data_IF_053450894743
#
_entry.id   IF_053450894743
#
_cell.length_a   1.000
_cell.length_b   1.000
_cell.length_c   1.000
_cell.angle_alpha   90.00
_cell.angle_beta   90.00
_cell.angle_gamma   90.00
#
_symmetry.space_group_name_H-M   'P 1'
#
loop_
_entity.id
_entity.type
_entity.pdbx_description
1 polymer ?
#
# COMPACT_ATOMS: atom_id res chain seq x y z
N UNK A 1 24.50 7.14 -4.89
CA UNK A 1 24.77 8.04 -3.18
C UNK A 1 25.02 6.86 -2.03
N UNK A 2 26.00 6.43 -1.39
CA UNK A 2 25.67 5.58 -0.38
C UNK A 2 24.21 5.62 0.56
N UNK A 3 24.17 4.53 1.34
CA UNK A 3 23.05 5.21 2.56
C UNK A 3 23.82 5.83 3.47
N UNK A 4 22.92 6.78 4.57
CA UNK A 4 23.41 7.03 5.44
C UNK A 4 23.66 6.01 6.87
N UNK A 5 24.42 6.12 8.01
CA UNK A 5 24.44 5.35 8.94
C UNK A 5 22.99 5.05 9.78
N UNK A 6 22.44 3.99 9.49
CA UNK A 6 20.91 4.00 9.80
C UNK A 6 21.38 2.54 10.87
N UNK A 7 20.52 1.87 11.48
CA UNK A 7 20.37 0.82 12.56
C UNK A 7 21.17 -0.20 11.75
N UNK A 8 21.74 -1.24 12.43
CA UNK A 8 22.20 -2.57 11.74
C UNK A 8 21.09 -3.22 11.29
N UNK A 9 19.48 -3.15 12.06
CA UNK A 9 18.64 -4.12 11.45
C UNK A 9 18.01 -3.19 10.40
N UNK A 10 17.81 -2.07 9.88
CA UNK A 10 17.11 -1.31 9.01
C UNK A 10 18.26 -1.21 7.62
N UNK A 11 19.60 -1.15 8.09
CA UNK A 11 21.13 -1.73 6.93
C UNK A 11 20.29 -3.26 6.28
N UNK A 12 20.73 -4.73 7.22
CA UNK A 12 20.16 -5.19 6.60
C UNK A 12 19.01 -5.44 6.01
N UNK A 13 18.01 -4.52 6.39
CA UNK A 13 16.40 -4.62 5.39
C UNK A 13 16.57 -4.53 4.35
N UNK A 14 17.14 -2.82 4.21
CA UNK A 14 17.13 -2.71 3.10
C UNK A 14 18.42 -3.16 2.01
N UNK A 15 19.43 -3.76 2.60
CA UNK A 15 20.46 -4.85 1.72
C UNK A 15 19.64 -5.69 1.05
N UNK A 16 18.45 -6.52 2.10
CA UNK A 16 18.10 -7.84 1.47
C UNK A 16 17.11 -7.65 0.53
N UNK A 17 16.74 -5.88 0.65
CA UNK A 17 15.95 -5.82 -0.86
C UNK A 17 16.92 -5.37 -1.94
N UNK A 18 18.11 -5.89 -1.85
CA UNK A 18 18.63 -4.73 -3.14
C UNK A 18 18.84 -3.55 -3.24
N UNK A 19 18.74 -2.67 -2.00
CA UNK A 19 18.50 -1.56 -1.83
C UNK A 19 19.94 -0.73 -0.97
N UNK A 20 21.03 -0.51 -2.11
CA UNK A 20 22.24 0.15 -1.19
C UNK A 20 22.90 1.16 -1.63
N UNK A 21 21.60 2.30 -2.44
CA UNK A 21 22.18 3.95 -2.72
C UNK A 21 20.64 4.68 -2.09
N UNK A 22 20.94 5.84 -1.75
CA UNK A 22 19.82 6.70 -1.54
C UNK A 22 18.89 7.25 -3.05
N UNK A 23 19.02 6.80 -3.93
CA UNK A 23 18.20 6.91 -5.10
C UNK A 23 17.75 5.78 -5.47
N UNK A 24 18.13 4.52 -4.90
CA UNK A 24 17.38 3.48 -4.84
C UNK A 24 16.39 3.35 -3.74
N UNK A 25 16.54 4.10 -2.54
CA UNK A 25 15.35 4.55 -1.39
C UNK A 25 14.50 5.01 -2.21
N UNK A 26 14.40 6.35 -2.82
CA UNK A 26 14.01 7.41 -3.52
C UNK A 26 12.74 6.76 -4.07
N UNK A 27 12.96 5.68 -4.42
CA UNK A 27 11.86 4.56 -5.53
C UNK A 27 10.77 4.13 -4.68
N UNK A 28 11.52 4.27 -3.10
CA UNK A 28 9.96 3.92 -2.43
C UNK A 28 9.27 4.97 -1.61
N UNK A 29 7.91 4.35 -1.10
CA UNK A 29 7.43 5.35 -0.48
C UNK A 29 7.73 5.09 1.27
N UNK A 30 7.26 5.95 1.87
CA UNK A 30 7.99 5.87 3.59
C UNK A 30 7.32 4.74 4.29
N UNK A 31 5.50 4.50 3.51
CA UNK A 31 4.95 2.92 4.08
C UNK A 31 5.63 1.73 4.01
N UNK A 32 5.66 1.62 2.55
CA UNK A 32 6.91 0.37 2.11
C UNK A 32 8.14 0.05 2.69
N UNK A 33 8.73 1.08 2.79
CA UNK A 33 10.42 0.82 3.60
C UNK A 33 9.62 0.94 5.02
N UNK A 34 8.93 1.28 5.79
CA UNK A 34 8.46 0.79 7.39
C UNK A 34 8.19 -0.32 7.33
N UNK A 35 7.18 -0.96 6.25
CA UNK A 35 6.85 -2.57 6.33
C UNK A 35 7.39 -3.50 6.21
N UNK A 36 9.18 -3.09 5.81
CA UNK A 36 10.65 -3.69 5.72
C UNK A 36 11.07 -3.84 6.93
N UNK A 37 10.51 -5.91 7.83
CA UNK A 37 11.18 -6.17 9.19
C UNK A 37 12.63 -5.71 9.46
N UNK A 38 12.25 -4.56 10.49
CA UNK A 38 13.64 -3.88 10.82
C UNK A 38 13.67 -2.79 10.25
N UNK A 39 12.99 -1.42 9.68
CA UNK A 39 13.03 -0.65 9.21
C UNK A 39 12.12 0.05 10.45
N UNK A 40 12.55 0.67 11.06
CA UNK A 40 12.03 1.37 12.05
C UNK A 40 11.78 3.15 12.23
N UNK A 41 10.41 4.01 12.81
CA UNK A 41 10.99 5.64 12.40
C UNK A 41 11.81 6.58 12.52
N UNK A 42 12.93 5.57 13.14
CA UNK A 42 14.29 6.52 13.28
C UNK A 42 14.57 6.30 12.18
N UNK A 43 15.06 5.51 11.51
CA UNK A 43 15.42 4.59 10.46
C UNK A 43 15.18 5.95 9.18
N UNK A 44 13.86 5.75 8.92
CA UNK A 44 12.61 6.62 8.21
C UNK A 44 13.51 8.28 8.31
N UNK A 45 13.28 8.46 9.41
CA UNK A 45 14.01 10.14 9.52
C UNK A 45 15.03 10.48 9.20
N UNK A 46 16.12 9.75 9.62
CA UNK A 46 17.41 9.54 8.85
C UNK A 46 17.71 9.37 7.47
N UNK A 47 17.09 8.79 6.62
CA UNK A 47 16.65 8.70 5.49
C UNK A 47 16.35 9.92 4.66
N UNK A 48 15.03 10.05 5.34
CA UNK A 48 14.21 11.50 5.27
C UNK A 48 15.48 12.36 4.66
N UNK A 49 16.39 12.98 6.01
CA UNK A 49 16.79 13.88 6.33
C UNK A 49 17.81 14.06 5.12
N UNK A 50 18.74 13.09 4.65
CA UNK A 50 19.75 12.42 3.97
C UNK A 50 19.05 12.51 2.21
N UNK A 51 18.19 12.03 2.41
CA UNK A 51 17.27 12.32 0.92
C UNK A 51 17.31 13.69 0.79
N UNK A 52 16.66 15.03 1.69
CA UNK A 52 16.73 16.16 1.64
C UNK A 52 17.64 16.97 0.98
N UNK A 53 18.97 16.58 2.21
CA UNK A 53 20.32 16.97 1.48
C UNK A 53 21.05 17.11 0.53
N UNK A 54 20.36 15.58 -0.16
CA UNK A 54 20.57 15.72 -1.85
C UNK A 54 19.54 15.63 -2.67
N UNK A 55 18.88 16.47 -1.92
CA UNK A 55 17.56 16.79 -3.16
C UNK A 55 16.45 15.72 -3.59
N UNK A 56 16.51 15.10 -3.01
CA UNK A 56 15.67 13.68 -3.09
C UNK A 56 14.33 13.47 -2.11
N UNK A 57 13.20 12.87 -2.83
CA UNK A 57 12.53 12.65 -2.03
C UNK A 57 12.13 11.28 -1.83
N UNK A 58 11.14 10.92 -0.71
CA UNK A 58 10.61 9.24 -1.13
C UNK A 58 9.49 9.43 -2.19
N UNK A 59 9.13 8.42 -3.16
CA UNK A 59 8.14 8.30 -3.97
C UNK A 59 6.87 8.48 -3.23
N UNK A 60 6.09 9.40 -3.66
CA UNK A 60 4.86 9.81 -3.26
C UNK A 60 3.57 8.83 -3.32
N UNK A 61 3.09 8.04 -2.12
CA UNK A 61 1.95 7.39 -2.08
C UNK A 61 0.90 8.23 -3.28
N UNK A 62 0.50 7.15 -4.38
CA UNK A 62 -0.49 7.32 -4.97
C UNK A 62 -1.84 6.70 -4.06
N UNK A 63 -2.27 7.91 -3.02
CA UNK A 63 -3.41 7.25 -2.66
C UNK A 63 -3.85 7.19 -3.80
N UNK A 64 -4.66 5.79 -4.42
CA UNK A 64 -6.00 5.82 -5.36
C UNK A 64 -6.83 6.65 -4.83
N UNK A 65 -7.35 7.92 -5.07
CA UNK A 65 -8.30 8.84 -4.24
C UNK A 65 -9.78 8.11 -4.90
N UNK A 66 -9.88 6.79 -4.58
CA UNK A 66 -11.15 6.34 -4.91
C UNK A 66 -12.10 7.34 -3.30
N UNK A 67 -13.26 7.86 -3.86
CA UNK A 67 -14.36 8.28 -2.93
C UNK A 67 -14.45 7.09 -1.97
N UNK A 68 -14.56 6.18 -1.80
CA UNK A 68 -14.71 5.44 -0.77
C UNK A 68 -13.25 4.43 -0.82
N UNK A 69 -12.73 4.07 0.61
CA UNK A 69 -12.18 2.97 1.18
C UNK A 69 -12.79 2.13 1.78
N UNK A 70 -12.60 0.79 0.99
CA UNK A 70 -13.22 -0.60 2.02
C UNK A 70 -12.11 -1.19 2.12
N UNK A 71 -12.12 -1.45 3.87
CA UNK A 71 -11.60 -2.15 4.56
C UNK A 71 -11.57 -3.26 5.42
N UNK A 72 -11.67 -4.36 5.46
CA UNK A 72 -12.08 -5.76 6.32
C UNK A 72 -12.00 -6.98 6.47
N UNK A 73 -11.35 -7.62 7.38
CA UNK A 73 -11.41 -8.92 7.47
C UNK A 73 -11.69 -9.75 6.79
N UNK A 74 -10.81 -10.79 5.70
CA UNK A 74 -11.55 -11.78 4.74
C UNK A 74 -11.97 -12.78 5.57
N UNK A 75 -11.64 -13.03 6.89
CA UNK A 75 -12.06 -14.06 7.69
C UNK A 75 -13.24 -13.87 8.24
N UNK A 76 -13.86 -12.88 8.50
CA UNK A 76 -15.01 -12.45 9.35
C UNK A 76 -16.19 -12.62 8.07
N UNK A 77 -17.28 -13.34 8.22
CA UNK A 77 -18.63 -13.48 7.40
C UNK A 77 -19.32 -13.04 8.15
N UNK A 78 -19.28 -11.89 8.78
CA UNK A 78 -20.70 -11.19 9.23
C UNK A 78 -21.50 -9.54 8.36
N UNK A 79 -20.54 -9.48 7.37
CA UNK A 79 -20.51 -8.55 6.65
C UNK A 79 -21.20 -8.79 5.32
N UNK A 80 -22.61 -8.91 5.08
CA UNK A 80 -22.72 -9.34 3.92
C UNK A 80 -23.15 -8.59 2.58
N UNK A 81 -23.05 -7.02 2.96
CA UNK A 81 -22.78 -6.08 1.97
C UNK A 81 -21.48 -6.02 1.69
N UNK A 82 -20.25 -6.23 2.43
CA UNK A 82 -19.05 -6.03 2.15
C UNK A 82 -18.60 -7.59 1.50
N UNK A 83 -19.40 -8.69 1.36
CA UNK A 83 -19.06 -9.87 0.24
C UNK A 83 -19.35 -9.97 -0.95
N UNK A 84 -20.53 -8.93 -1.28
CA UNK A 84 -21.64 -8.70 -2.18
C UNK A 84 -20.34 -7.43 -2.59
N UNK A 85 -19.84 -6.98 -2.58
CA UNK A 85 -18.72 -5.61 -2.90
C UNK A 85 -17.52 -6.83 -4.11
N UNK A 86 -17.23 -7.37 -2.98
CA UNK A 86 -15.82 -8.23 -3.19
C UNK A 86 -16.31 -9.13 -4.58
N UNK A 87 -16.89 -10.02 -4.57
CA UNK A 87 -17.91 -10.67 -5.39
C UNK A 87 -18.20 -9.93 -6.64
N UNK A 88 -18.59 -8.55 -6.45
CA UNK A 88 -19.00 -7.89 -7.60
C UNK A 88 -17.38 -7.45 -7.91
N UNK A 89 -16.56 -7.08 -7.67
CA UNK A 89 -15.16 -6.62 -8.03
C UNK A 89 -14.48 -8.08 -8.80
N UNK A 90 -14.74 -8.96 -8.32
CA UNK A 90 -14.04 -10.49 -8.57
C UNK A 90 -14.81 -10.80 -9.56
N UNK A 91 -16.00 -10.65 -9.98
CA UNK A 91 -16.52 -11.23 -11.13
C UNK A 91 -16.59 -9.62 -12.35
N UNK A 92 -16.29 -8.59 -11.99
CA UNK A 92 -15.55 -7.64 -12.68
C UNK A 92 -14.27 -8.11 -13.60
N UNK A 93 -13.52 -8.36 -12.67
CA UNK A 93 -11.85 -8.79 -12.90
C UNK A 93 -11.69 -9.79 -13.84
N UNK A 94 -12.94 -10.83 -13.16
CA UNK A 94 -12.90 -12.27 -13.97
C UNK A 94 -13.64 -12.13 -15.73
N UNK A 95 -14.06 -10.86 -15.75
CA UNK A 95 -15.38 -10.71 -17.05
C UNK A 95 -16.64 -11.56 -16.99
N UNK A 96 -17.28 -11.91 -15.44
CA UNK A 96 -17.95 -12.93 -15.88
C UNK A 96 -19.07 -11.98 -15.57
N UNK A 97 -19.82 -12.39 -16.84
CA UNK A 97 -21.09 -11.17 -17.28
C UNK A 97 -22.39 -11.82 -16.81
N UNK A 98 -22.74 -13.10 -16.50
CA UNK A 98 -24.26 -13.74 -15.70
C UNK A 98 -23.49 -13.28 -14.27
N UNK A 99 -22.47 -13.54 -13.49
CA UNK A 99 -22.55 -13.32 -12.37
C UNK A 99 -23.09 -11.69 -11.63
N UNK A 100 -22.46 -10.85 -12.79
CA UNK A 100 -22.00 -9.30 -12.45
C UNK A 100 -23.71 -9.10 -12.86
N UNK A 101 -24.96 -9.42 -13.49
CA UNK A 101 -25.99 -9.37 -13.46
C UNK A 101 -26.71 -10.15 -12.57
N UNK A 102 -26.31 -10.61 -11.99
CA UNK A 102 -26.79 -11.36 -10.72
C UNK A 102 -26.45 -10.59 -9.48
N UNK A 103 -25.44 -9.80 -9.30
CA UNK A 103 -25.05 -9.18 -8.12
C UNK A 103 -25.47 -7.75 -8.33
N UNK A 104 -25.72 -7.20 -9.40
CA UNK A 104 -26.40 -6.00 -9.65
C UNK A 104 -28.03 -5.76 -9.52
N UNK A 105 -28.74 -4.99 -8.44
CA UNK A 105 -30.06 -4.78 -8.64
C UNK A 105 -30.37 -3.32 -9.52
N UNK A 106 -31.73 -3.02 -10.10
CA UNK A 106 -31.97 -1.66 -10.83
C UNK A 106 -32.30 -0.71 -9.48
N UNK A 107 -32.51 -1.67 -8.46
CA UNK A 107 -32.79 -0.54 -7.53
C UNK A 107 -31.91 -0.39 -6.57
N UNK A 108 -30.83 1.05 -6.55
CA UNK A 108 -29.77 0.60 -6.00
C UNK A 108 -30.04 2.19 -4.88
N UNK A 109 -31.14 1.68 -3.60
CA UNK A 109 -31.02 2.21 -2.61
C UNK A 109 -30.45 2.57 -1.49
N UNK A 110 -29.60 3.59 -1.51
CA UNK A 110 -28.18 3.70 -0.25
C UNK A 110 -29.36 4.58 0.88
N UNK A 111 -29.81 4.26 1.43
CA UNK A 111 -30.53 4.90 2.94
C UNK A 111 -29.05 5.04 3.68
N UNK A 112 -28.42 6.10 4.47
CA UNK A 112 -27.99 6.30 5.73
C UNK A 112 -28.49 6.27 7.05
#
# INVERSE_FOLDING_TARGET
MTLPKIGKPATRALNSQGIYTLEAVSQYTKSSLMEMHGVGPKAISILEQALFQHQLHFKTEVQSSLPFKLTGDVSCNHAPKRQQMIDFIVATAALDIELLRSLVTTEFIWSV
#
